data_IF_491654276993
#
_entry.id   IF_491654276993
#
_cell.length_a   1.000
_cell.length_b   1.000
_cell.length_c   1.000
_cell.angle_alpha   90.00
_cell.angle_beta   90.00
_cell.angle_gamma   90.00
#
_symmetry.space_group_name_H-M   'P 1'
#
loop_
_entity.id
_entity.type
_entity.pdbx_description
1 polymer ?
#
# COMPACT_ATOMS: atom_id res chain seq x y z
N UNK A 1 -92.68 31.27 5.82
CA UNK A 1 -91.94 31.15 4.49
C UNK A 1 -91.18 32.26 4.12
N UNK A 2 -89.83 32.52 4.17
CA UNK A 2 -89.19 31.82 2.90
C UNK A 2 -88.01 31.58 3.21
N UNK A 3 -87.24 30.93 2.75
CA UNK A 3 -85.89 31.35 1.67
C UNK A 3 -84.91 31.66 1.86
N UNK A 4 -83.64 30.99 1.16
CA UNK A 4 -82.30 31.93 1.20
C UNK A 4 -81.16 31.96 1.99
N UNK A 5 -80.30 30.84 1.52
CA UNK A 5 -78.61 30.80 1.45
C UNK A 5 -77.71 31.26 2.05
N UNK A 6 -77.27 30.48 2.73
CA UNK A 6 -75.70 30.82 2.46
C UNK A 6 -74.59 29.90 2.59
N UNK A 7 -73.57 29.72 1.63
CA UNK A 7 -72.29 28.90 1.16
C UNK A 7 -71.40 27.94 2.24
N UNK A 8 -70.90 26.79 1.80
CA UNK A 8 -69.77 26.24 2.19
C UNK A 8 -69.00 27.03 2.12
N UNK A 9 -68.15 26.86 2.99
CA UNK A 9 -66.26 26.91 2.38
C UNK A 9 -65.61 25.71 3.62
N UNK A 10 -65.59 25.02 2.63
CA UNK A 10 -64.52 23.31 3.72
C UNK A 10 -63.62 24.17 2.90
N UNK A 11 -61.97 24.22 3.52
CA UNK A 11 -60.79 24.63 3.29
C UNK A 11 -60.38 23.34 3.10
N UNK A 12 -60.24 22.65 1.89
CA UNK A 12 -59.25 21.23 1.83
C UNK A 12 -57.97 22.06 1.52
N UNK A 13 -57.16 21.80 2.36
CA UNK A 13 -55.77 21.96 1.91
C UNK A 13 -55.28 20.79 0.98
N UNK A 14 -54.69 20.59 -0.28
CA UNK A 14 -54.58 19.67 -1.03
C UNK A 14 -52.62 19.56 -1.07
N UNK A 15 -52.28 19.14 0.23
CA UNK A 15 -50.65 18.44 -0.04
C UNK A 15 -50.61 17.70 -1.39
N UNK A 16 -50.07 18.18 -2.34
CA UNK A 16 -49.56 17.49 -3.35
C UNK A 16 -48.19 17.17 -3.07
N UNK A 17 -47.58 15.40 -2.95
CA UNK A 17 -46.40 15.62 -3.08
C UNK A 17 -45.81 15.48 -3.92
N UNK A 18 -45.16 16.83 -4.30
CA UNK A 18 -43.73 16.55 -5.40
C UNK A 18 -43.25 15.23 -5.26
N UNK A 19 -43.50 14.58 -6.45
CA UNK A 19 -42.87 13.26 -7.07
C UNK A 19 -41.88 14.14 -7.77
N UNK A 20 -40.68 14.18 -7.60
CA UNK A 20 -39.64 14.43 -8.25
C UNK A 20 -39.41 13.19 -9.22
N UNK A 21 -39.27 13.55 -10.76
CA UNK A 21 -38.48 12.23 -11.21
C UNK A 21 -37.68 11.81 -11.11
N UNK A 22 -37.64 9.98 -10.61
CA UNK A 22 -36.88 9.02 -10.09
C UNK A 22 -35.63 9.46 -11.56
N UNK A 23 -34.52 10.21 -11.37
CA UNK A 23 -33.89 9.85 -12.32
C UNK A 23 -33.39 8.62 -12.77
N UNK A 24 -33.91 8.33 -14.22
CA UNK A 24 -33.09 6.79 -14.34
C UNK A 24 -31.80 6.50 -14.86
N UNK A 25 -31.01 5.66 -13.87
CA UNK A 25 -29.61 5.26 -14.77
C UNK A 25 -29.38 5.24 -15.48
N UNK A 26 -28.66 6.19 -15.68
CA UNK A 26 -28.44 6.15 -17.52
C UNK A 26 -27.05 5.60 -17.62
N UNK A 27 -26.20 5.22 -16.87
CA UNK A 27 -24.81 4.81 -16.78
C UNK A 27 -25.09 3.61 -17.44
N UNK A 28 -24.11 2.73 -18.29
CA UNK A 28 -23.71 0.95 -18.42
C UNK A 28 -23.31 0.36 -17.57
N UNK A 29 -24.05 -0.61 -17.20
CA UNK A 29 -23.96 -2.15 -16.45
C UNK A 29 -22.42 -2.16 -16.14
N UNK A 30 -22.33 -1.96 -14.65
CA UNK A 30 -20.74 -1.52 -13.91
C UNK A 30 -20.31 -0.43 -13.81
N UNK A 31 -20.76 0.81 -14.15
CA UNK A 31 -20.98 2.16 -14.04
C UNK A 31 -21.68 2.64 -13.15
N UNK A 32 -20.53 3.83 -12.52
CA UNK A 32 -21.92 4.79 -11.11
C UNK A 32 -21.69 6.23 -11.63
N UNK A 33 -22.86 6.66 -11.92
CA UNK A 33 -23.15 7.94 -12.04
C UNK A 33 -22.53 9.31 -10.89
N UNK A 34 -21.34 9.97 -10.93
CA UNK A 34 -21.30 10.98 -10.15
C UNK A 34 -21.54 12.31 -10.98
N UNK A 35 -21.93 13.43 -10.09
CA UNK A 35 -22.52 14.71 -10.25
C UNK A 35 -21.87 15.50 -9.44
N UNK A 36 -20.63 16.78 -10.23
CA UNK A 36 -20.25 17.86 -9.50
C UNK A 36 -21.24 19.10 -10.16
N UNK A 37 -20.67 19.01 -11.11
CA UNK A 37 -21.22 20.52 -12.04
C UNK A 37 -21.48 19.48 -13.44
N UNK A 38 -21.69 18.60 -13.32
CA UNK A 38 -22.42 17.56 -14.42
C UNK A 38 -22.40 16.04 -14.49
N UNK A 39 -22.85 15.10 -15.05
CA UNK A 39 -22.85 13.98 -14.35
C UNK A 39 -21.86 13.13 -15.23
N UNK A 40 -20.73 12.46 -14.80
CA UNK A 40 -20.29 11.95 -15.73
C UNK A 40 -20.61 9.78 -15.28
N UNK A 41 -20.35 9.18 -16.39
CA UNK A 41 -20.57 7.55 -16.09
C UNK A 41 -18.90 7.26 -15.64
N UNK A 42 -18.71 6.46 -14.05
CA UNK A 42 -17.15 6.39 -13.98
C UNK A 42 -17.29 4.81 -13.72
N UNK A 43 -16.13 4.01 -13.83
CA UNK A 43 -16.71 2.39 -13.54
C UNK A 43 -16.70 2.24 -12.26
N UNK A 44 -18.10 1.33 -11.34
CA UNK A 44 -18.10 1.28 -10.26
C UNK A 44 -17.20 0.34 -9.47
N UNK A 45 -16.25 1.25 -9.10
CA UNK A 45 -15.15 0.68 -8.10
C UNK A 45 -15.17 0.01 -7.08
N UNK A 46 -16.19 -0.01 -6.33
CA UNK A 46 -17.10 -0.91 -5.26
C UNK A 46 -17.41 -2.36 -5.40
N UNK A 47 -17.59 -2.73 -6.87
CA UNK A 47 -18.50 -4.40 -7.23
C UNK A 47 -17.23 -5.29 -7.72
N UNK A 48 -16.16 -4.58 -8.73
CA UNK A 48 -15.39 -5.56 -8.74
C UNK A 48 -13.89 -5.65 -7.37
N UNK A 49 -14.35 -6.73 -6.75
CA UNK A 49 -13.06 -7.77 -6.32
C UNK A 49 -11.70 -7.70 -7.03
N UNK A 50 -11.87 -8.04 -8.25
CA UNK A 50 -10.78 -7.96 -9.07
C UNK A 50 -10.44 -6.73 -9.75
N UNK A 51 -10.99 -5.62 -9.70
CA UNK A 51 -10.82 -4.37 -10.33
C UNK A 51 -9.71 -3.71 -9.44
N UNK A 52 -10.38 -3.63 -8.21
CA UNK A 52 -8.60 -3.11 -7.23
C UNK A 52 -7.73 -3.35 -7.44
N UNK A 53 -7.19 -4.77 -7.62
CA UNK A 53 -6.14 -5.21 -8.02
C UNK A 53 -5.21 -4.92 -9.18
N UNK A 54 -6.54 -4.77 -10.17
CA UNK A 54 -5.91 -4.72 -11.93
C UNK A 54 -5.27 -3.09 -11.77
N UNK A 55 -6.00 -2.11 -10.42
CA UNK A 55 -5.00 -1.05 -10.60
C UNK A 55 -3.94 -0.82 -9.52
N UNK A 56 -4.39 -1.30 -8.63
CA UNK A 56 -3.57 -1.67 -7.67
C UNK A 56 -1.63 -1.75 -7.29
N UNK A 57 -1.88 -3.30 -8.32
CA UNK A 57 -0.50 -3.80 -8.59
C UNK A 57 0.04 -2.72 -9.06
N UNK A 58 -0.31 -2.38 -10.44
CA UNK A 58 0.21 -1.46 -11.38
C UNK A 58 0.95 -0.16 -10.48
N UNK A 59 -0.46 0.59 -9.96
CA UNK A 59 0.27 1.72 -9.32
C UNK A 59 1.14 1.64 -7.73
N UNK A 60 1.22 0.50 -7.34
CA UNK A 60 2.42 -0.04 -6.56
C UNK A 60 3.63 0.06 -7.44
N UNK A 61 3.80 -1.10 -7.92
CA UNK A 61 5.15 -1.38 -9.07
C UNK A 61 5.63 0.35 -9.56
N UNK A 62 4.76 1.21 -9.83
CA UNK A 62 5.18 2.21 -10.35
C UNK A 62 5.75 3.01 -9.45
N UNK A 63 4.99 3.42 -8.02
CA UNK A 63 5.19 3.97 -6.95
C UNK A 63 6.78 3.51 -6.44
N UNK A 64 7.16 2.18 -6.34
CA UNK A 64 8.12 1.25 -6.15
C UNK A 64 9.07 1.52 -6.99
N UNK A 65 8.96 1.93 -8.13
CA UNK A 65 10.24 2.30 -9.27
C UNK A 65 10.43 3.64 -9.52
N UNK A 66 9.77 4.78 -9.18
CA UNK A 66 9.61 6.04 -8.32
C UNK A 66 10.47 6.28 -7.20
N UNK A 67 10.30 5.45 -6.19
CA UNK A 67 10.35 5.86 -4.68
C UNK A 67 12.03 5.37 -4.53
N UNK A 68 12.55 4.21 -5.33
CA UNK A 68 13.50 3.83 -5.77
C UNK A 68 14.15 4.24 -6.34
N UNK A 69 14.08 4.76 -7.46
CA UNK A 69 15.02 6.02 -8.44
C UNK A 69 15.36 7.36 -7.56
N UNK A 70 14.26 8.04 -6.35
CA UNK A 70 14.77 9.14 -5.61
C UNK A 70 15.95 8.48 -4.83
N UNK A 71 15.08 7.39 -4.31
CA UNK A 71 16.50 7.03 -3.22
C UNK A 71 17.66 7.01 -3.48
N UNK A 72 17.77 6.33 -4.91
CA UNK A 72 19.14 6.72 -5.37
C UNK A 72 19.93 7.43 -5.66
N UNK A 73 19.35 8.80 -5.50
CA UNK A 73 19.93 10.36 -6.13
C UNK A 73 20.85 10.50 -5.70
N UNK A 74 21.54 10.01 -3.95
CA UNK A 74 22.49 10.45 -3.57
C UNK A 74 22.94 9.81 -2.34
N UNK A 75 24.03 9.06 -1.53
CA UNK A 75 24.60 8.92 -0.35
C UNK A 75 23.49 7.54 -0.31
N UNK A 76 23.65 6.87 -1.13
CA UNK A 76 23.04 4.81 -0.48
C UNK A 76 24.60 4.05 -0.72
N UNK A 77 24.57 3.13 0.53
CA UNK A 77 25.91 2.30 0.94
C UNK A 77 26.03 1.08 0.82
N UNK A 78 26.97 0.81 0.56
CA UNK A 78 26.94 -1.23 0.91
C UNK A 78 26.42 -1.73 1.61
N UNK A 79 25.76 -2.70 2.47
CA UNK A 79 25.85 -3.15 3.29
C UNK A 79 27.20 -3.42 4.53
N UNK A 80 27.15 -2.99 5.90
CA UNK A 80 27.88 -2.52 6.47
C UNK A 80 28.74 -4.54 6.78
N UNK A 81 30.06 -4.43 6.21
CA UNK A 81 31.22 -5.49 6.23
C UNK A 81 30.76 -6.17 7.27
N UNK A 82 30.22 -6.47 8.70
CA UNK A 82 29.98 -6.84 9.95
C UNK A 82 28.74 -7.71 9.72
N UNK A 83 28.10 -6.88 9.09
CA UNK A 83 26.37 -7.29 9.38
C UNK A 83 26.21 -8.13 7.82
N UNK A 84 26.80 -8.01 6.41
CA UNK A 84 27.55 -8.64 5.74
C UNK A 84 27.96 -10.19 5.95
N UNK A 85 29.07 -10.07 6.61
CA UNK A 85 29.61 -11.27 7.34
C UNK A 85 28.40 -12.31 7.88
N UNK A 86 27.96 -12.03 8.97
CA UNK A 86 27.53 -12.57 9.69
C UNK A 86 25.92 -13.19 8.95
N UNK A 87 25.16 -12.39 7.82
CA UNK A 87 24.28 -12.78 7.52
C UNK A 87 24.75 -14.04 6.18
N UNK A 88 26.19 -14.27 5.52
CA UNK A 88 25.86 -15.29 4.59
C UNK A 88 25.58 -16.47 5.02
N UNK A 89 25.29 -16.42 6.45
CA UNK A 89 25.16 -18.61 6.43
C UNK A 89 23.39 -18.34 6.09
N UNK A 90 22.52 -16.86 6.02
CA UNK A 90 21.24 -17.15 5.26
C UNK A 90 20.86 -16.87 4.02
N UNK A 91 21.61 -16.17 3.76
CA UNK A 91 21.53 -15.29 1.91
C UNK A 91 23.25 -15.66 1.19
N UNK A 92 22.28 -16.06 -0.24
CA UNK A 92 23.08 -15.99 -0.83
C UNK A 92 24.17 -14.76 -1.01
N UNK A 93 25.54 -14.65 -1.64
CA UNK A 93 26.17 -13.23 -1.71
C UNK A 93 25.74 -12.28 -3.01
N UNK A 94 25.12 -13.18 -3.80
CA UNK A 94 24.25 -12.27 -5.02
C UNK A 94 23.09 -11.23 -4.18
N UNK A 95 22.65 -11.86 -3.41
CA UNK A 95 21.50 -11.00 -2.68
C UNK A 95 22.23 -9.76 -1.89
N UNK A 96 22.96 -10.23 -0.69
CA UNK A 96 23.93 -9.55 -0.11
C UNK A 96 24.24 -8.30 -0.82
N UNK A 97 25.25 -8.71 -2.29
CA UNK A 97 25.83 -7.73 -2.81
C UNK A 97 24.99 -7.08 -3.71
N UNK A 98 23.72 -7.12 -4.21
CA UNK A 98 22.65 -6.38 -4.80
C UNK A 98 22.20 -5.29 -3.92
N UNK A 99 22.21 -5.46 -2.47
CA UNK A 99 21.59 -4.57 -1.45
C UNK A 99 21.90 -3.41 -0.95
N UNK A 100 21.63 -2.12 -1.44
CA UNK A 100 21.91 -1.20 -1.00
C UNK A 100 21.34 -0.72 0.20
N UNK A 101 21.70 0.68 1.30
CA UNK A 101 21.33 0.92 1.79
C UNK A 101 21.59 2.47 2.17
N UNK A 102 20.26 3.17 2.95
CA UNK A 102 20.91 4.71 2.98
C UNK A 102 19.85 4.70 4.20
N UNK A 103 19.82 5.96 5.90
CA UNK A 103 19.03 6.48 6.52
C UNK A 103 18.57 7.55 6.33
N UNK A 104 17.15 7.12 5.46
CA UNK A 104 16.17 8.15 5.16
C UNK A 104 16.00 9.43 6.09
N UNK A 105 15.45 10.44 5.45
CA UNK A 105 14.67 11.29 6.59
C UNK A 105 13.51 10.91 6.62
N UNK A 106 13.21 11.64 7.71
CA UNK A 106 11.50 10.88 8.35
C UNK A 106 10.21 11.21 6.61
N UNK A 107 10.56 12.35 6.23
CA UNK A 107 9.58 12.54 4.57
C UNK A 107 9.77 11.33 4.00
N UNK A 108 10.97 10.70 3.28
CA UNK A 108 10.87 9.88 2.63
C UNK A 108 10.34 8.07 3.25
N UNK A 109 10.90 7.98 4.60
CA UNK A 109 10.67 7.31 5.23
C UNK A 109 9.14 6.89 5.36
N UNK A 110 8.26 8.17 6.04
CA UNK A 110 6.67 8.02 5.82
C UNK A 110 6.00 7.74 4.97
N UNK A 111 6.26 8.20 3.83
CA UNK A 111 5.67 8.16 2.79
C UNK A 111 5.81 6.39 2.31
N UNK A 112 6.95 5.70 2.68
CA UNK A 112 7.15 4.46 2.42
C UNK A 112 6.18 3.45 3.22
N UNK A 113 6.07 4.29 4.45
CA UNK A 113 5.81 3.49 5.28
C UNK A 113 4.41 2.92 5.24
N UNK A 114 3.73 4.60 4.19
CA UNK A 114 2.06 4.74 4.37
C UNK A 114 1.81 3.92 3.36
N UNK A 115 2.75 3.90 2.03
CA UNK A 115 2.26 3.34 0.98
C UNK A 115 2.17 1.75 1.16
N UNK A 116 3.29 1.00 1.69
CA UNK A 116 3.45 0.19 2.40
C UNK A 116 2.43 -0.28 3.36
N UNK A 117 1.59 0.29 3.92
CA UNK A 117 0.85 -0.14 5.15
C UNK A 117 1.50 -0.53 5.89
N UNK A 118 2.95 -0.35 6.49
CA UNK A 118 3.34 -1.28 7.24
C UNK A 118 4.05 0.11 8.61
N UNK A 119 2.95 0.37 9.53
CA UNK A 119 2.98 1.87 10.37
C UNK A 119 4.27 1.66 11.34
N UNK A 120 4.65 0.66 11.92
CA UNK A 120 5.79 0.20 13.22
C UNK A 120 6.82 -0.92 12.20
N UNK A 121 8.06 -0.40 11.52
CA UNK A 121 9.22 -0.89 10.41
C UNK A 121 10.37 -0.08 11.11
N UNK A 122 11.17 -0.09 11.21
CA UNK A 122 12.65 0.23 11.49
C UNK A 122 13.18 0.57 9.97
N UNK A 123 12.64 -0.24 8.97
CA UNK A 123 13.33 -0.14 7.55
C UNK A 123 12.14 -0.34 6.67
N UNK A 124 12.53 0.10 5.40
CA UNK A 124 11.69 -0.56 4.05
C UNK A 124 12.17 -0.66 2.71
N UNK A 125 12.18 -1.94 2.42
CA UNK A 125 13.11 -2.34 1.54
C UNK A 125 12.42 -1.68 -0.03
N UNK A 126 13.01 -0.62 -0.97
CA UNK A 126 12.37 -0.56 -2.20
C UNK A 126 13.52 -1.04 -3.32
N UNK A 127 13.31 -2.32 -3.80
CA UNK A 127 13.46 -3.03 -4.85
C UNK A 127 14.84 -3.69 -3.99
N UNK A 128 15.78 -2.86 -4.33
CA UNK A 128 17.55 -3.41 -3.56
C UNK A 128 17.77 -2.01 -2.77
N UNK A 129 17.09 -0.95 -2.73
CA UNK A 129 17.58 0.09 -2.01
C UNK A 129 17.14 -0.19 -0.41
N UNK A 130 17.21 -0.39 0.85
CA UNK A 130 16.75 -0.76 1.91
C UNK A 130 16.59 0.78 2.89
N UNK A 131 15.65 1.44 3.10
CA UNK A 131 15.52 2.69 3.72
C UNK A 131 15.51 2.16 5.56
N UNK A 132 16.21 3.02 5.94
CA UNK A 132 16.31 2.46 7.67
C UNK A 132 16.10 4.06 8.04
N UNK A 133 15.09 3.86 9.27
CA UNK A 133 14.67 4.92 10.06
C UNK A 133 15.86 5.49 10.74
N UNK A 134 16.81 5.31 11.12
CA UNK A 134 17.76 5.84 11.89
C UNK A 134 19.27 5.03 11.56
N UNK A 135 20.28 5.29 12.04
CA UNK A 135 21.35 4.97 11.71
C UNK A 135 21.97 3.87 12.77
N UNK A 136 21.28 4.10 13.82
CA UNK A 136 21.75 2.65 15.21
C UNK A 136 21.13 1.48 14.66
N UNK A 137 19.55 1.72 13.91
CA UNK A 137 18.90 0.45 13.25
C UNK A 137 19.87 0.01 12.07
N UNK A 138 20.31 0.66 11.60
CA UNK A 138 21.03 0.41 10.06
C UNK A 138 22.68 -0.54 10.53
N UNK A 139 23.02 0.08 11.34
CA UNK A 139 24.50 -0.58 12.37
C UNK A 139 24.08 -1.64 13.17
N UNK A 140 23.61 -1.68 13.86
CA UNK A 140 23.06 -2.78 14.70
C UNK A 140 21.92 -4.11 14.65
N UNK A 141 21.21 -3.56 13.70
CA UNK A 141 20.16 -4.95 14.22
C UNK A 141 20.30 -5.94 12.74
N UNK A 142 20.82 -6.86 13.14
CA UNK A 142 21.65 -8.13 12.49
C UNK A 142 19.59 -8.47 11.40
N UNK A 143 18.74 -8.80 12.88
CA UNK A 143 17.67 -9.33 12.74
C UNK A 143 16.50 -8.58 11.89
N UNK A 144 16.77 -7.26 11.73
CA UNK A 144 16.39 -6.08 11.03
C UNK A 144 16.98 -6.41 9.38
N UNK A 145 18.11 -6.36 9.40
CA UNK A 145 18.58 -6.93 8.34
C UNK A 145 18.21 -7.63 7.24
N UNK A 146 18.06 -9.04 8.46
CA UNK A 146 17.81 -10.61 7.69
C UNK A 146 15.65 -10.24 7.12
N UNK A 147 15.18 -9.61 7.80
CA UNK A 147 13.98 -9.28 6.81
C UNK A 147 14.10 -8.85 5.82
N UNK A 148 14.75 -7.48 5.98
CA UNK A 148 14.74 -6.67 4.53
C UNK A 148 15.35 -7.31 2.96
N UNK A 149 16.01 -8.25 3.97
CA UNK A 149 16.86 -8.82 2.57
C UNK A 149 15.85 -9.99 2.14
N UNK A 150 15.01 -10.34 2.69
CA UNK A 150 14.01 -11.37 2.25
C UNK A 150 13.48 -10.58 1.17
N UNK A 151 13.17 -9.30 1.61
CA UNK A 151 12.28 -8.35 0.48
C UNK A 151 13.40 -8.35 -0.85
N UNK A 152 14.39 -7.95 -0.89
CA UNK A 152 15.36 -8.09 -1.93
C UNK A 152 15.68 -9.13 -2.51
N UNK A 153 15.56 -10.12 -1.95
CA UNK A 153 15.06 -11.46 -2.24
C UNK A 153 14.23 -11.57 -3.43
N UNK A 154 13.24 -11.45 -2.91
CA UNK A 154 11.63 -11.55 -3.39
C UNK A 154 11.32 -10.67 -4.62
N UNK A 155 12.24 -9.48 -4.85
CA UNK A 155 12.14 -8.61 -5.67
C UNK A 155 13.31 -9.06 -7.10
N UNK A 156 14.19 -9.96 -6.43
CA UNK A 156 14.72 -10.38 -7.35
C UNK A 156 14.64 -11.98 -8.00
N UNK A 157 13.89 -12.57 -7.22
CA UNK A 157 12.88 -13.36 -7.49
C UNK A 157 11.54 -13.54 -8.81
N UNK A 158 10.83 -12.60 -7.94
CA UNK A 158 9.75 -12.15 -8.63
C UNK A 158 9.60 -11.05 -9.62
N UNK A 159 10.46 -9.71 -9.75
CA UNK A 159 10.84 -8.48 -10.43
C UNK A 159 10.13 -7.90 -9.30
N UNK A 160 9.32 -6.14 -9.54
CA UNK A 160 8.81 -5.60 -9.20
C UNK A 160 7.22 -5.62 -9.61
N UNK A 161 6.84 -6.29 -10.61
CA UNK A 161 5.69 -6.33 -10.98
C UNK A 161 5.22 -7.46 -10.07
N UNK A 162 5.47 -8.94 -10.10
CA UNK A 162 5.64 -9.79 -9.51
C UNK A 162 5.16 -9.54 -8.03
N UNK A 163 6.26 -8.87 -7.38
CA UNK A 163 6.26 -8.25 -6.02
C UNK A 163 4.86 -7.57 -5.84
N UNK A 164 4.75 -6.63 -6.25
CA UNK A 164 3.44 -5.27 -6.42
C UNK A 164 1.86 -6.41 -6.50
N UNK A 165 2.16 -7.03 -7.30
CA UNK A 165 0.59 -8.33 -7.73
C UNK A 165 0.41 -8.50 -6.45
N UNK A 166 1.63 -9.48 -5.83
CA UNK A 166 1.52 -10.42 -4.68
C UNK A 166 1.52 -9.79 -3.27
N UNK A 167 1.81 -8.53 -3.15
CA UNK A 167 1.89 -7.03 -2.20
C UNK A 167 0.47 -6.96 -1.92
N UNK A 168 -0.28 -6.45 -3.24
CA UNK A 168 -1.60 -6.31 -3.01
C UNK A 168 -2.48 -7.26 -2.69
N UNK A 169 -2.22 -8.34 -3.63
CA UNK A 169 -3.32 -9.84 -2.89
C UNK A 169 -3.28 -10.50 -1.72
N UNK A 170 -2.11 -10.63 -0.84
CA UNK A 170 -2.27 -11.00 0.25
C UNK A 170 -0.63 -10.18 0.73
N UNK A 171 -0.72 -9.21 1.26
CA UNK A 171 0.35 -8.82 2.05
C UNK A 171 1.32 -9.63 3.32
N UNK A 172 0.00 -10.40 3.80
CA UNK A 172 0.56 -11.28 4.70
C UNK A 172 1.54 -12.73 3.88
N UNK A 173 1.18 -13.12 2.69
CA UNK A 173 2.06 -14.07 2.36
C UNK A 173 3.43 -13.62 1.76
N UNK A 174 3.87 -12.22 1.87
CA UNK A 174 5.63 -11.65 0.80
C UNK A 174 5.60 -11.21 3.01
N UNK A 175 4.86 -10.55 3.81
CA UNK A 175 5.67 -10.47 4.84
C UNK A 175 6.10 -11.79 5.75
N UNK A 176 5.29 -12.67 5.99
CA UNK A 176 5.09 -14.30 6.75
C UNK A 176 6.78 -14.71 6.51
N UNK A 177 7.32 -15.54 5.51
CA UNK A 177 8.77 -15.66 5.28
C UNK A 177 9.48 -14.00 5.61
N UNK A 178 9.63 -12.95 5.53
CA UNK A 178 10.86 -11.95 6.28
C UNK A 178 10.43 -12.06 7.86
N UNK A 179 9.58 -12.16 8.64
CA UNK A 179 9.61 -12.06 9.63
C UNK A 179 9.98 -13.65 10.39
N UNK A 180 9.97 -14.96 9.60
CA UNK A 180 10.32 -15.92 9.75
C UNK A 180 11.99 -15.95 9.76
N UNK A 181 12.82 -15.51 8.86
CA UNK A 181 14.22 -15.32 9.41
C UNK A 181 14.40 -14.60 10.16
N UNK A 182 13.67 -12.99 10.16
CA UNK A 182 13.99 -12.13 11.57
C UNK A 182 14.38 -12.89 12.55
N UNK A 183 13.13 -13.74 12.58
CA UNK A 183 13.24 -14.41 14.17
C UNK A 183 14.34 -15.42 14.34
N UNK A 184 14.46 -15.86 13.32
CA UNK A 184 15.58 -17.53 13.13
C UNK A 184 16.79 -16.53 13.55
N UNK A 185 17.05 -15.28 12.28
CA UNK A 185 18.38 -14.44 13.09
C UNK A 185 18.61 -13.99 14.23
N UNK A 186 17.45 -13.16 15.03
CA UNK A 186 17.21 -12.79 16.13
C UNK A 186 17.76 -13.92 16.79
N UNK A 187 17.48 -14.67 16.89
CA UNK A 187 17.39 -15.82 17.91
C UNK A 187 19.09 -16.72 18.15
N UNK A 188 19.43 -16.46 16.65
CA UNK A 188 20.60 -17.33 16.63
C UNK A 188 21.95 -15.80 17.20
N UNK A 189 21.39 -14.76 17.10
CA UNK A 189 22.16 -13.23 17.57
C UNK A 189 22.40 -13.68 19.04
N UNK A 190 21.11 -13.88 19.81
CA UNK A 190 21.01 -14.23 20.44
C UNK A 190 21.96 -15.34 21.78
N UNK A 191 21.78 -16.32 21.01
CA UNK A 191 22.61 -17.47 21.21
C UNK A 191 24.53 -17.39 20.96
N UNK A 192 24.16 -16.51 20.26
CA UNK A 192 25.95 -16.31 19.74
C UNK A 192 26.41 -17.34 18.74
N UNK A 193 25.22 -17.70 18.06
CA UNK A 193 25.25 -19.02 16.85
C UNK A 193 25.24 -18.23 15.23
N UNK A 194 26.46 -17.07 15.06
CA UNK A 194 25.72 -17.01 13.74
C UNK A 194 27.13 -16.41 12.80
#
# INVERSE_FOLDING_TARGET
MPAITTRLVALFVLCLPLAGPAQTNTCPAGEKQVCLDGCICLPDLGRMPDGIYQVAAPALAMWLTQARAEAANADIQPIPPRIREQLLRWYAPGVLDTARYKVSDDGQFNAATTMLQNPDVGAVTLIDIILFRDAQTAEQNIALWAHELKHVQQFQEWGVEGFAQRYTQDFNAVEAPAYAIQAEVRRAVREGTY
#
